data_IF_236334647668
#
_entry.id   IF_236334647668
#
_cell.length_a   1.000
_cell.length_b   1.000
_cell.length_c   1.000
_cell.angle_alpha   90.00
_cell.angle_beta   90.00
_cell.angle_gamma   90.00
#
_symmetry.space_group_name_H-M   'P 1'
#
loop_
_entity.id
_entity.type
_entity.pdbx_description
1 polymer ?
#
# COMPACT_ATOMS: atom_id res chain seq x y z
N UNK A 1 1.05 13.05 -14.45
CA UNK A 1 0.26 11.64 -13.39
C UNK A 1 1.35 12.32 -11.80
N UNK A 2 1.15 11.45 -10.83
CA UNK A 2 1.26 11.45 -9.77
C UNK A 2 1.99 9.96 -9.26
N UNK A 3 3.32 10.21 -8.99
CA UNK A 3 3.22 8.75 -8.37
C UNK A 3 3.50 8.62 -6.75
N UNK A 4 3.05 7.80 -6.18
CA UNK A 4 2.83 7.80 -4.58
C UNK A 4 3.45 6.07 -4.37
N UNK A 5 3.86 6.07 -2.97
CA UNK A 5 4.00 4.81 -2.45
C UNK A 5 3.44 4.57 -1.33
N UNK A 6 2.28 5.05 -1.03
CA UNK A 6 1.52 5.09 -0.23
C UNK A 6 0.07 4.42 -1.06
N UNK A 7 -0.33 3.18 -0.67
CA UNK A 7 -1.52 2.61 -1.15
C UNK A 7 -2.97 3.11 -0.53
N UNK A 8 -2.95 4.06 0.81
CA UNK A 8 -4.33 4.63 1.26
C UNK A 8 -4.47 5.98 0.46
N UNK A 9 -2.94 7.08 0.28
CA UNK A 9 -3.33 8.18 -1.05
C UNK A 9 -3.27 7.67 -2.12
N UNK A 10 -3.10 6.62 -2.76
CA UNK A 10 -2.80 5.90 -4.01
C UNK A 10 -4.84 5.84 -4.33
N UNK A 11 -5.18 5.23 -3.38
CA UNK A 11 -6.78 4.41 -3.58
C UNK A 11 -7.66 5.71 -3.50
N UNK A 12 -7.63 6.93 -2.45
CA UNK A 12 -8.22 7.94 -2.33
C UNK A 12 -8.46 9.37 -3.63
N UNK A 13 -6.59 9.35 -4.56
CA UNK A 13 -6.66 9.55 -5.64
C UNK A 13 -6.82 8.62 -6.76
N UNK A 14 -7.37 7.71 -6.99
CA UNK A 14 -8.15 6.82 -7.74
C UNK A 14 -10.00 7.51 -7.26
N UNK A 15 -10.45 7.16 -6.12
CA UNK A 15 -11.63 7.34 -6.02
C UNK A 15 -11.75 8.57 -6.11
N UNK A 16 -11.03 9.75 -6.32
CA UNK A 16 -11.77 11.08 -6.58
C UNK A 16 -11.78 11.16 -7.58
N UNK A 17 -10.91 10.68 -8.78
CA UNK A 17 -10.91 10.74 -10.44
C UNK A 17 -11.84 9.99 -10.59
N UNK A 18 -12.35 8.73 -10.23
CA UNK A 18 -13.42 7.47 -10.71
C UNK A 18 -14.74 8.86 -10.25
N UNK A 19 -14.88 9.18 -8.95
CA UNK A 19 -15.83 10.68 -9.06
C UNK A 19 -16.34 11.31 -9.29
N UNK A 20 -15.46 12.25 -9.89
CA UNK A 20 -15.13 13.02 -10.77
C UNK A 20 -15.47 13.38 -11.71
N UNK A 21 -15.10 11.48 -12.70
CA UNK A 21 -16.05 11.18 -13.78
C UNK A 21 -17.53 10.73 -13.92
N UNK A 22 -17.75 9.88 -12.73
CA UNK A 22 -18.62 9.73 -12.71
C UNK A 22 -20.06 10.43 -12.85
N UNK A 23 -19.94 11.77 -12.02
CA UNK A 23 -20.68 12.95 -10.98
C UNK A 23 -20.12 14.63 -11.94
N UNK A 24 -20.78 14.55 -13.31
CA UNK A 24 -20.56 15.74 -13.51
C UNK A 24 -20.86 17.03 -12.70
N UNK A 25 -21.82 16.79 -12.24
CA UNK A 25 -22.42 17.94 -11.22
C UNK A 25 -21.66 18.23 -10.50
N UNK A 26 -20.83 17.24 -9.49
CA UNK A 26 -20.21 16.63 -8.19
C UNK A 26 -18.76 17.78 -8.93
N UNK A 27 -18.24 17.31 -10.01
CA UNK A 27 -17.02 17.81 -10.76
C UNK A 27 -17.31 19.36 -11.13
N UNK A 28 -18.63 19.97 -11.43
CA UNK A 28 -18.91 21.67 -11.44
C UNK A 28 -18.79 22.27 -10.22
N UNK A 29 -19.35 21.60 -8.99
CA UNK A 29 -19.63 22.16 -8.00
C UNK A 29 -17.83 22.31 -7.90
N UNK A 30 -17.14 21.28 -7.10
CA UNK A 30 -16.14 21.71 -7.01
C UNK A 30 -14.52 22.07 -7.97
N UNK A 31 -15.10 22.17 -8.74
CA UNK A 31 -14.15 23.34 -10.01
C UNK A 31 -14.59 24.53 -9.42
N UNK A 32 -15.87 25.03 -9.02
CA UNK A 32 -16.02 25.67 -8.70
C UNK A 32 -15.94 26.42 -7.49
N UNK A 33 -15.55 25.53 -6.73
CA UNK A 33 -14.65 25.50 -5.18
C UNK A 33 -13.51 26.46 -5.70
N UNK A 34 -12.49 25.34 -6.52
CA UNK A 34 -11.29 25.41 -6.66
C UNK A 34 -11.06 26.66 -7.54
N UNK A 35 -11.98 27.03 -8.18
CA UNK A 35 -11.49 28.10 -9.07
C UNK A 35 -11.66 29.72 -8.35
N UNK A 36 -12.36 29.21 -7.49
CA UNK A 36 -12.49 30.51 -5.82
C UNK A 36 -11.53 30.71 -5.63
N UNK A 37 -10.32 29.87 -4.91
CA UNK A 37 -9.34 29.78 -4.60
C UNK A 37 -7.35 30.24 -5.20
N UNK A 38 -7.83 29.38 -6.12
CA UNK A 38 -6.61 28.51 -6.87
C UNK A 38 -6.32 28.70 -8.39
N UNK A 39 -7.44 29.52 -8.87
CA UNK A 39 -7.43 29.40 -10.27
C UNK A 39 -7.02 28.48 -11.37
N UNK A 40 -7.43 27.26 -10.97
CA UNK A 40 -6.97 25.68 -11.21
C UNK A 40 -8.53 25.34 -11.75
N UNK A 41 -8.43 24.56 -12.52
CA UNK A 41 -9.14 23.41 -12.75
C UNK A 41 -8.93 22.09 -13.02
N UNK A 42 -9.82 21.17 -12.35
CA UNK A 42 -9.50 19.63 -12.43
C UNK A 42 -10.29 19.54 -13.73
N UNK A 43 -9.38 18.45 -14.68
CA UNK A 43 -9.78 18.33 -16.02
C UNK A 43 -9.20 16.88 -16.14
N UNK A 44 -9.38 15.93 -15.41
CA UNK A 44 -9.55 14.17 -14.98
C UNK A 44 -7.80 14.09 -15.93
N UNK A 45 -6.76 15.05 -16.24
CA UNK A 45 -5.86 14.54 -16.89
C UNK A 45 -4.47 13.63 -15.94
N UNK A 46 -5.14 14.00 -14.31
CA UNK A 46 -3.93 13.68 -13.58
C UNK A 46 -3.94 12.14 -12.90
N UNK A 47 -3.10 11.00 -13.39
CA UNK A 47 -3.42 10.01 -13.17
C UNK A 47 -2.29 9.51 -11.80
N UNK A 48 -3.44 9.09 -10.97
CA UNK A 48 -2.28 8.40 -9.87
C UNK A 48 -1.92 6.99 -10.50
N UNK A 49 -0.54 7.14 -9.78
CA UNK A 49 0.17 5.65 -10.41
C UNK A 49 1.00 5.26 -8.97
N UNK A 50 0.82 4.10 -8.35
CA UNK A 50 1.36 3.07 -7.30
C UNK A 50 3.10 2.91 -7.19
N UNK A 51 4.05 3.33 -6.45
CA UNK A 51 5.44 2.62 -6.76
C UNK A 51 5.47 1.28 -7.19
N UNK A 52 4.75 0.49 -6.47
CA UNK A 52 4.71 -1.07 -6.69
C UNK A 52 4.51 -1.22 -8.13
N UNK A 53 3.32 -0.81 -8.45
CA UNK A 53 2.86 -0.93 -9.80
C UNK A 53 3.97 -0.63 -11.16
N UNK A 54 4.56 0.83 -10.88
CA UNK A 54 5.49 1.55 -11.79
C UNK A 54 7.20 0.45 -11.54
N UNK A 55 7.15 -0.18 -10.55
CA UNK A 55 8.17 -0.97 -10.47
C UNK A 55 7.74 -2.79 -11.30
N UNK A 56 7.00 -2.77 -11.08
CA UNK A 56 6.10 -4.46 -11.78
C UNK A 56 6.28 -4.09 -13.00
N UNK A 57 5.11 -3.68 -13.52
CA UNK A 57 4.00 -3.29 -14.81
C UNK A 57 5.40 -2.65 -15.85
N UNK A 58 5.79 -1.60 -15.55
CA UNK A 58 6.80 -0.79 -16.15
C UNK A 58 8.57 -0.78 -16.33
N UNK A 59 9.11 -1.15 -15.21
CA UNK A 59 10.12 -1.08 -14.64
C UNK A 59 10.94 -2.40 -15.26
N UNK A 60 9.47 -3.29 -15.34
CA UNK A 60 10.02 -4.87 -14.52
C UNK A 60 10.71 -5.42 -14.04
N UNK A 61 10.33 -6.88 -13.26
CA UNK A 61 11.20 -7.52 -12.64
C UNK A 61 12.39 -8.27 -13.17
N UNK A 62 12.85 -8.21 -14.39
CA UNK A 62 14.23 -8.62 -15.17
C UNK A 62 15.25 -7.30 -14.76
N UNK A 63 14.53 -5.96 -14.68
CA UNK A 63 15.20 -4.72 -15.46
C UNK A 63 15.96 -4.65 -13.56
N UNK A 64 15.13 -4.95 -12.57
CA UNK A 64 15.41 -4.94 -11.52
C UNK A 64 16.46 -6.08 -10.81
N UNK A 65 16.14 -6.90 -11.05
CA UNK A 65 16.85 -8.16 -10.92
C UNK A 65 18.34 -8.06 -11.31
N UNK A 66 18.30 -7.42 -12.53
CA UNK A 66 20.13 -7.14 -12.90
C UNK A 66 20.77 -6.09 -12.48
N UNK A 67 19.62 -4.90 -12.18
CA UNK A 67 20.41 -4.00 -11.28
C UNK A 67 20.70 -4.04 -9.71
N UNK A 68 20.23 -4.95 -9.36
CA UNK A 68 20.64 -5.72 -8.00
C UNK A 68 22.42 -5.90 -7.64
N UNK A 69 23.04 -5.02 -7.03
CA UNK A 69 24.02 -5.42 -6.61
C UNK A 69 24.62 -6.11 -5.26
N UNK A 70 23.65 -5.71 -4.12
CA UNK A 70 23.51 -6.44 -2.76
C UNK A 70 22.51 -7.21 -2.67
N UNK A 71 22.28 -8.75 -2.85
CA UNK A 71 21.02 -9.18 -2.78
C UNK A 71 20.40 -9.17 -0.85
N UNK A 72 19.34 -8.81 -0.71
CA UNK A 72 18.59 -8.78 0.43
C UNK A 72 19.07 -10.16 1.45
N UNK A 73 19.26 -11.82 1.07
CA UNK A 73 18.88 -12.67 1.70
C UNK A 73 18.67 -13.03 2.50
N UNK A 74 17.34 -12.19 2.96
CA UNK A 74 16.26 -12.36 4.41
C UNK A 74 15.01 -13.30 3.82
N UNK A 75 14.44 -13.80 4.60
CA UNK A 75 12.88 -14.07 4.64
C UNK A 75 11.84 -13.28 4.93
N UNK A 76 11.16 -12.37 3.92
CA UNK A 76 10.60 -11.03 3.83
C UNK A 76 9.16 -11.70 3.95
N UNK A 77 8.59 -10.98 4.85
CA UNK A 77 6.86 -11.12 4.70
C UNK A 77 6.24 -9.81 4.01
N UNK A 78 5.89 -10.13 2.81
CA UNK A 78 4.48 -9.05 2.19
C UNK A 78 3.65 -8.77 2.56
N UNK A 79 3.38 -7.30 2.66
CA UNK A 79 2.22 -6.76 3.64
C UNK A 79 1.32 -5.66 2.50
N UNK A 80 0.29 -5.90 2.26
CA UNK A 80 -0.05 -5.13 1.02
C UNK A 80 -1.26 -4.38 1.98
N UNK A 81 -2.42 -4.76 2.91
CA UNK A 81 -3.08 -4.04 3.78
C UNK A 81 -4.72 -4.29 2.73
N UNK A 82 -5.48 -3.59 3.03
CA UNK A 82 -7.01 -3.52 2.63
C UNK A 82 -6.79 -2.29 1.45
N UNK A 83 -5.97 -1.60 1.46
CA UNK A 83 -6.39 -0.61 0.03
C UNK A 83 -5.76 -0.99 -1.19
N UNK A 84 -4.79 -1.94 -1.46
CA UNK A 84 -3.66 -2.03 -2.68
C UNK A 84 -5.33 -3.26 -3.08
N UNK A 85 -5.85 -3.80 -2.39
CA UNK A 85 -6.32 -5.05 -3.15
C UNK A 85 -7.71 -4.49 -3.79
N UNK A 86 -8.24 -3.61 -3.64
CA UNK A 86 -9.50 -2.64 -4.16
C UNK A 86 -9.83 -2.93 -5.76
N UNK A 87 -10.55 -3.80 -6.13
CA UNK A 87 -10.67 -3.56 -7.50
C UNK A 87 -10.61 -1.93 -8.59
N UNK A 88 -9.91 -2.18 -9.26
CA UNK A 88 -9.25 -1.35 -10.10
C UNK A 88 -7.98 -0.29 -9.30
N UNK A 89 -7.53 -0.66 -8.58
CA UNK A 89 -6.48 0.09 -7.45
C UNK A 89 -5.25 -0.48 -7.56
N UNK A 90 -5.43 -2.04 -7.55
CA UNK A 90 -4.50 -3.23 -7.54
C UNK A 90 -3.20 -3.09 -9.13
N UNK A 91 -3.46 -2.12 -9.97
CA UNK A 91 -2.91 -2.22 -11.46
C UNK A 91 -3.17 -3.75 -11.80
N UNK A 92 -2.73 -4.61 -12.63
CA UNK A 92 -2.67 -5.83 -12.88
C UNK A 92 -2.51 -6.74 -12.18
N UNK A 93 -2.24 -6.73 -10.70
CA UNK A 93 -1.95 -7.54 -10.18
C UNK A 93 -3.38 -8.27 -9.25
N UNK A 94 -3.39 -9.47 -8.74
CA UNK A 94 -4.70 -9.75 -8.13
C UNK A 94 -5.05 -9.53 -7.03
N UNK A 95 -6.61 -9.15 -7.20
CA UNK A 95 -6.94 -8.13 -5.76
C UNK A 95 -7.16 -9.11 -4.49
N UNK A 96 -7.46 -10.44 -5.00
CA UNK A 96 -7.72 -11.62 -4.20
C UNK A 96 -6.54 -12.43 -4.14
N UNK A 97 -5.53 -12.50 -4.28
CA UNK A 97 -4.05 -12.80 -4.33
C UNK A 97 -2.88 -12.26 -4.69
N UNK A 98 -2.71 -11.46 -4.11
CA UNK A 98 -2.00 -10.51 -4.96
C UNK A 98 -0.36 -10.99 -4.74
N UNK A 99 0.57 -10.58 -5.76
CA UNK A 99 1.85 -10.98 -5.88
C UNK A 99 2.97 -10.78 -6.22
N UNK A 100 3.05 -9.14 -6.31
CA UNK A 100 3.77 -8.54 -7.07
C UNK A 100 4.80 -7.80 -5.73
N UNK A 101 4.55 -7.95 -4.69
CA UNK A 101 5.19 -7.55 -3.43
C UNK A 101 6.73 -9.13 -3.22
N UNK A 102 6.19 -10.16 -3.45
CA UNK A 102 6.87 -11.46 -2.56
C UNK A 102 7.38 -11.63 -4.46
N UNK A 103 7.15 -11.16 -5.75
CA UNK A 103 7.68 -10.96 -7.15
C UNK A 103 8.98 -10.17 -6.98
N UNK A 104 8.88 -9.02 -6.39
CA UNK A 104 9.82 -8.17 -5.95
C UNK A 104 10.54 -8.63 -4.78
N UNK A 105 10.41 -9.30 -3.86
CA UNK A 105 11.09 -9.61 -2.96
C UNK A 105 12.03 -10.53 -3.86
N UNK A 106 11.20 -11.14 -4.53
CA UNK A 106 12.19 -12.23 -5.30
C UNK A 106 13.41 -12.05 -5.89
N UNK A 107 13.03 -10.52 -6.72
CA UNK A 107 13.89 -9.91 -7.62
C UNK A 107 14.96 -9.64 -7.13
N UNK A 108 14.36 -8.94 -6.10
CA UNK A 108 15.65 -8.84 -5.12
C UNK A 108 16.61 -9.84 -4.24
N UNK A 109 16.52 -10.12 -4.32
CA UNK A 109 17.36 -11.65 -4.05
C UNK A 109 16.58 -12.39 -2.40
N UNK A 110 15.54 -11.71 -1.97
CA UNK A 110 14.86 -12.17 -0.70
C UNK A 110 14.00 -13.27 -0.52
N UNK A 111 13.67 -13.99 0.69
CA UNK A 111 12.91 -15.10 0.23
C UNK A 111 11.46 -14.67 0.18
N UNK A 112 10.11 -14.90 -0.02
CA UNK A 112 8.89 -14.48 0.49
C UNK A 112 8.44 -14.99 1.15
N UNK A 113 8.10 -15.12 2.27
CA UNK A 113 7.37 -15.67 3.38
C UNK A 113 5.78 -15.21 3.49
N UNK A 114 5.57 -17.07 2.74
CA UNK A 114 3.51 -16.99 3.24
C UNK A 114 2.55 -16.74 4.24
N UNK A 115 2.09 -16.34 4.58
CA UNK A 115 0.92 -16.27 5.84
C UNK A 115 -0.31 -15.35 5.63
N UNK A 116 -1.05 -15.82 6.12
CA UNK A 116 -2.61 -15.28 5.49
C UNK A 116 -3.17 -13.82 5.72
N UNK A 117 -2.43 -13.11 6.90
CA UNK A 117 -2.58 -11.89 7.55
C UNK A 117 -2.21 -10.66 6.74
N UNK A 118 -1.32 -11.05 5.59
CA UNK A 118 -0.66 -10.48 5.10
C UNK A 118 -1.63 -8.85 4.05
N UNK A 119 -2.85 -9.18 4.04
CA UNK A 119 -4.04 -8.72 3.41
C UNK A 119 -4.99 -7.46 4.39
N UNK A 120 -4.21 -8.51 5.92
CA UNK A 120 -5.38 -8.00 7.03
C UNK A 120 -5.07 -6.06 7.18
N UNK A 121 -5.95 -5.61 7.95
CA UNK A 121 -5.90 -3.85 8.40
C UNK A 121 -4.91 -4.16 9.11
N UNK A 122 -4.09 -3.59 9.91
CA UNK A 122 -3.24 -3.27 11.03
C UNK A 122 -3.52 -2.24 12.27
N UNK A 123 -5.21 -1.71 11.84
CA UNK A 123 -5.44 -0.53 12.49
C UNK A 123 -5.51 0.68 12.69
N UNK A 124 -4.42 1.32 11.13
CA UNK A 124 -4.22 2.57 11.60
C UNK A 124 -5.20 3.23 11.40
N UNK A 125 -6.49 3.07 10.70
CA UNK A 125 -8.02 4.33 11.05
C UNK A 125 -8.04 4.43 12.40
N UNK A 126 -7.93 3.08 13.18
CA UNK A 126 -8.37 3.23 14.30
C UNK A 126 -7.72 3.77 15.75
N UNK A 127 -6.35 3.85 15.09
CA UNK A 127 -5.06 4.72 16.35
C UNK A 127 -5.52 5.35 17.01
N UNK A 128 -5.81 6.44 16.60
CA UNK A 128 -6.66 7.84 17.44
C UNK A 128 -7.75 7.49 18.63
N UNK A 129 -8.70 6.66 17.89
CA UNK A 129 -9.77 6.33 18.57
C UNK A 129 -10.25 5.27 19.59
N UNK A 130 -9.28 4.38 19.16
CA UNK A 130 -9.10 3.46 20.06
C UNK A 130 -7.84 2.76 19.28
N UNK A 131 -6.56 3.00 20.06
CA UNK A 131 -4.91 2.86 20.27
C UNK A 131 -5.20 1.29 20.72
N UNK A 132 -5.69 0.61 21.71
CA UNK A 132 -5.27 -0.81 21.94
C UNK A 132 -5.95 -1.84 21.14
N UNK A 133 -7.51 -1.36 20.51
CA UNK A 133 -7.25 -2.27 19.28
C UNK A 133 -6.62 -2.32 18.01
N UNK A 134 -6.09 -1.35 17.73
CA UNK A 134 -5.58 -0.90 16.67
C UNK A 134 -3.85 -1.79 17.14
N UNK A 135 -3.47 -1.61 17.96
CA UNK A 135 -1.85 -2.36 18.86
C UNK A 135 -2.58 -4.17 18.77
N UNK A 136 -3.31 -4.42 18.95
CA UNK A 136 -3.87 -5.38 18.21
C UNK A 136 -4.05 -6.31 17.72
N UNK A 137 -4.87 -5.39 16.11
CA UNK A 137 -4.57 -5.84 14.37
C UNK A 137 -3.19 -5.56 14.50
N UNK A 138 -2.51 -4.69 14.86
CA UNK A 138 -0.66 -4.89 14.19
C UNK A 138 0.19 -6.09 14.80
N UNK A 139 -0.36 -6.24 15.94
CA UNK A 139 0.31 -7.47 16.62
C UNK A 139 0.08 -8.67 16.05
N UNK A 140 -1.48 -9.05 15.83
CA UNK A 140 -1.50 -10.22 15.17
C UNK A 140 -0.70 -10.29 13.72
N UNK A 141 -0.94 -9.18 13.08
CA UNK A 141 -0.23 -9.50 11.78
C UNK A 141 1.54 -9.29 11.79
N UNK A 142 1.79 -9.06 12.62
CA UNK A 142 3.35 -8.78 13.18
C UNK A 142 3.38 -10.04 13.55
N UNK A 143 2.84 -11.04 14.37
CA UNK A 143 3.40 -12.18 14.81
C UNK A 143 2.93 -13.41 13.78
N UNK A 144 1.94 -13.28 13.29
CA UNK A 144 1.92 -14.37 12.21
C UNK A 144 3.14 -14.05 11.56
N UNK A 145 3.10 -13.22 10.89
CA UNK A 145 4.28 -13.01 9.70
C UNK A 145 5.94 -13.81 10.09
N UNK A 146 5.92 -13.09 11.48
CA UNK A 146 6.80 -14.11 12.54
C UNK A 146 7.09 -15.61 12.81
N UNK A 147 5.99 -15.70 13.30
CA UNK A 147 5.93 -17.51 13.58
C UNK A 147 5.82 -17.80 11.81
N UNK A 148 5.99 -17.33 10.79
CA UNK A 148 5.74 -18.03 9.52
C UNK A 148 7.23 -17.98 9.52
N UNK A 149 8.24 -17.68 10.03
CA UNK A 149 10.20 -17.12 10.04
C UNK A 149 10.16 -15.68 8.98
N UNK A 150 9.47 -15.17 8.90
CA UNK A 150 9.77 -13.45 8.77
C UNK A 150 10.91 -12.88 9.82
N UNK A 151 11.86 -12.84 9.18
CA UNK A 151 13.08 -11.63 9.39
C UNK A 151 12.48 -10.17 9.34
N UNK A 152 12.18 -9.73 8.16
CA UNK A 152 11.57 -8.72 8.07
C UNK A 152 10.22 -8.38 7.37
N UNK A 153 9.61 -7.43 7.19
CA UNK A 153 8.02 -7.09 6.87
C UNK A 153 8.56 -5.92 5.86
N UNK A 154 7.89 -6.03 4.86
CA UNK A 154 7.99 -4.83 3.71
C UNK A 154 6.25 -4.80 3.23
N UNK A 155 6.38 -3.02 3.54
CA UNK A 155 5.11 -3.08 3.02
C UNK A 155 5.06 -1.93 1.51
N UNK A 156 3.48 -2.00 1.21
CA UNK A 156 3.27 -1.20 0.38
C UNK A 156 2.21 0.28 0.50
N UNK A 157 2.53 0.61 2.06
CA UNK A 157 1.51 1.87 2.30
C UNK A 157 2.20 2.45 3.72
N UNK A 158 2.81 3.41 3.32
CA UNK A 158 3.41 4.40 4.13
C UNK A 158 2.36 4.39 5.70
N UNK A 159 1.36 4.92 5.49
CA UNK A 159 0.28 4.49 6.80
C UNK A 159 0.80 2.94 7.54
N UNK A 160 0.47 2.22 6.84
CA UNK A 160 0.32 0.64 7.42
C UNK A 160 1.94 0.78 8.15
N UNK A 161 2.66 1.12 7.29
CA UNK A 161 4.45 0.40 7.79
C UNK A 161 5.07 1.49 8.67
N UNK A 162 4.29 2.78 9.57
CA UNK A 162 4.10 3.31 10.45
C UNK A 162 3.13 2.53 11.96
N UNK A 163 2.80 1.93 11.57
CA UNK A 163 1.82 0.64 12.41
C UNK A 163 2.92 -0.31 12.72
N UNK A 164 3.23 -0.93 11.28
CA UNK A 164 3.92 -2.14 11.62
C UNK A 164 5.21 -1.86 12.34
N UNK A 165 6.37 -0.22 12.02
CA UNK A 165 7.38 0.05 12.51
C UNK A 165 7.04 0.62 14.11
N UNK A 166 6.88 1.55 13.74
CA UNK A 166 7.04 2.80 15.21
C UNK A 166 5.96 2.25 16.05
N UNK A 167 4.89 1.37 15.91
CA UNK A 167 4.23 1.23 16.92
C UNK A 167 4.51 -0.77 17.34
N UNK A 168 5.66 -1.19 16.58
CA UNK A 168 6.00 -2.73 17.24
C UNK A 168 5.89 -2.68 18.44
N UNK A 169 6.86 -2.00 18.92
CA UNK A 169 7.02 -2.44 20.48
C UNK A 169 5.94 -2.32 21.41
N UNK A 170 5.18 -1.48 20.84
CA UNK A 170 3.73 -0.92 22.12
C UNK A 170 2.90 -1.87 21.51
N UNK A 171 2.97 -2.45 20.23
CA UNK A 171 1.75 -4.09 19.59
C UNK A 171 2.37 -5.05 20.62
N UNK A 172 3.71 -5.56 20.29
CA UNK A 172 4.18 -6.68 21.32
C UNK A 172 3.93 -6.66 22.54
N UNK A 173 3.37 -5.56 23.55
CA UNK A 173 2.82 -5.51 24.77
C UNK A 173 1.72 -5.79 25.06
N UNK A 174 0.48 -5.55 24.14
CA UNK A 174 -1.10 -5.87 24.41
C UNK A 174 -1.34 -7.02 23.74
N UNK A 175 -0.18 -7.88 23.42
CA UNK A 175 -0.53 -9.69 22.81
C UNK A 175 -0.51 -10.14 24.17
#
# INVERSE_FOLDING_TARGET
DIMTSCATSHSIHCDTASTMESNPVLASQLNNLIARTSKIEYVGEAKSRHLLHLLVEEIGLDTIKAAVLNPIQLKVAAYYGPYMQREGFCGEDDPFNPHYLEDLITALGGTPVAYDARCQSVGSPSLLTNEKTALRMTASVLSEAKENGAQLVVSACTISHANLDSYQVKAGKVT
#
